data_IF_400654417054
#
_entry.id   IF_400654417054
#
_cell.length_a   1.000
_cell.length_b   1.000
_cell.length_c   1.000
_cell.angle_alpha   90.00
_cell.angle_beta   90.00
_cell.angle_gamma   90.00
#
_symmetry.space_group_name_H-M   'P 1'
#
loop_
_entity.id
_entity.type
_entity.pdbx_description
1 polymer ?
#
# COMPACT_ATOMS: atom_id res chain seq x y z
N UNK A 1 -0.88 -12.73 -30.37
CA UNK A 1 0.65 -12.84 -30.01
C UNK A 1 0.78 -12.88 -28.21
N UNK A 2 1.08 -14.27 -28.37
CA UNK A 2 1.44 -14.23 -26.40
C UNK A 2 3.10 -13.72 -26.21
N UNK A 3 2.59 -12.32 -25.21
CA UNK A 3 3.85 -11.87 -24.58
C UNK A 3 4.86 -12.63 -24.09
N UNK A 4 5.67 -12.12 -24.14
CA UNK A 4 7.39 -12.45 -24.31
C UNK A 4 7.65 -13.54 -22.57
N UNK A 5 7.12 -12.46 -21.72
CA UNK A 5 7.21 -12.23 -20.44
C UNK A 5 6.50 -13.70 -19.71
N UNK A 6 5.62 -14.68 -20.26
CA UNK A 6 5.12 -15.85 -19.54
C UNK A 6 6.26 -17.02 -19.36
N UNK A 7 7.38 -17.00 -20.33
CA UNK A 7 8.16 -17.93 -20.21
C UNK A 7 9.21 -17.65 -19.54
N UNK A 8 9.87 -16.82 -18.66
CA UNK A 8 10.99 -16.90 -17.77
C UNK A 8 10.87 -17.57 -16.59
N UNK A 9 11.55 -18.49 -16.45
CA UNK A 9 11.81 -19.49 -15.46
C UNK A 9 13.02 -19.10 -14.79
N UNK A 10 12.31 -18.24 -13.14
CA UNK A 10 13.46 -17.78 -11.97
C UNK A 10 14.03 -18.98 -11.62
N UNK A 11 15.54 -18.76 -11.49
CA UNK A 11 15.89 -19.59 -10.09
C UNK A 11 15.16 -19.80 -9.13
N UNK A 12 14.75 -19.32 -8.11
CA UNK A 12 13.21 -19.25 -7.12
C UNK A 12 12.64 -19.99 -7.51
N UNK A 13 11.82 -19.66 -8.82
CA UNK A 13 10.64 -20.75 -8.62
C UNK A 13 11.25 -22.35 -9.39
N UNK A 14 12.68 -22.35 -10.15
CA UNK A 14 12.89 -23.60 -10.48
C UNK A 14 13.35 -24.69 -9.19
N UNK A 15 13.59 -23.72 -8.12
CA UNK A 15 14.10 -24.70 -6.93
C UNK A 15 12.63 -24.90 -6.17
N UNK A 16 11.91 -23.95 -6.09
CA UNK A 16 10.62 -24.57 -5.56
C UNK A 16 10.21 -25.46 -6.14
N UNK A 17 10.13 -25.81 -7.44
CA UNK A 17 9.53 -26.79 -8.76
C UNK A 17 10.10 -27.73 -8.21
N UNK A 18 11.70 -28.02 -7.76
CA UNK A 18 11.99 -29.08 -8.04
C UNK A 18 11.74 -29.96 -6.53
N UNK A 19 11.53 -28.91 -5.45
CA UNK A 19 11.74 -29.29 -3.98
C UNK A 19 10.68 -29.69 -4.03
N UNK A 20 9.11 -29.56 -4.37
CA UNK A 20 7.69 -30.12 -4.01
C UNK A 20 8.30 -31.06 -5.23
N UNK A 21 8.27 -31.33 -6.44
CA UNK A 21 8.70 -32.51 -6.68
C UNK A 21 9.36 -33.49 -6.20
N UNK A 22 10.53 -33.27 -5.98
CA UNK A 22 10.96 -34.11 -4.63
C UNK A 22 10.66 -34.93 -3.13
N UNK A 23 9.69 -33.67 -2.37
CA UNK A 23 9.09 -33.57 -1.50
C UNK A 23 7.65 -34.94 -1.71
N UNK A 24 6.87 -34.53 -2.89
CA UNK A 24 5.84 -35.24 -3.34
C UNK A 24 6.32 -37.11 -3.28
N UNK A 25 7.45 -37.05 -4.52
CA UNK A 25 8.07 -38.41 -4.63
C UNK A 25 8.79 -38.95 -3.56
N UNK A 26 9.00 -38.36 -2.60
CA UNK A 26 9.52 -39.36 -1.21
C UNK A 26 8.19 -39.26 -0.39
N UNK A 27 7.27 -38.50 -0.27
CA UNK A 27 6.08 -38.78 0.35
C UNK A 27 5.31 -40.37 -0.14
N UNK A 28 5.49 -40.00 -1.61
CA UNK A 28 4.38 -41.44 -2.23
C UNK A 28 5.20 -42.89 -2.25
N UNK A 29 6.77 -42.50 -2.15
CA UNK A 29 7.63 -43.77 -2.00
C UNK A 29 7.28 -44.35 -0.21
N UNK A 30 7.43 -43.39 0.69
CA UNK A 30 7.45 -43.69 1.88
C UNK A 30 5.78 -44.31 2.24
N UNK A 31 4.59 -43.76 1.96
CA UNK A 31 3.28 -43.90 1.96
C UNK A 31 3.20 -45.81 1.36
N UNK A 32 3.87 -46.21 0.31
CA UNK A 32 4.08 -47.34 0.15
C UNK A 32 5.09 -48.15 0.73
N UNK A 33 6.07 -47.41 1.37
CA UNK A 33 6.65 -48.40 2.52
C UNK A 33 5.87 -48.92 3.67
N UNK A 34 5.22 -47.99 4.27
CA UNK A 34 4.05 -47.82 5.08
C UNK A 34 3.81 -49.44 5.38
N UNK A 35 2.81 -49.99 4.07
CA UNK A 35 2.18 -51.42 3.98
C UNK A 35 1.07 -50.77 3.75
N UNK A 36 0.54 -49.74 4.21
CA UNK A 36 -0.85 -49.07 4.05
C UNK A 36 -2.04 -50.10 2.79
N UNK A 37 -1.02 -50.80 2.30
CA UNK A 37 -1.69 -51.79 0.98
C UNK A 37 -2.51 -52.49 1.73
N UNK A 38 -2.64 -53.19 3.30
CA UNK A 38 -2.77 -54.73 3.68
C UNK A 38 -4.45 -54.05 4.33
N UNK A 39 -4.66 -53.10 4.30
CA UNK A 39 -5.78 -52.38 5.44
C UNK A 39 -6.77 -51.87 4.37
N UNK A 40 -6.40 -51.84 3.08
CA UNK A 40 -7.93 -51.49 2.34
C UNK A 40 -7.39 -51.85 0.58
N UNK A 41 -8.25 -52.89 0.30
CA UNK A 41 -8.43 -53.06 -1.16
C UNK A 41 -8.41 -52.08 -2.36
N UNK A 42 -7.56 -50.68 -1.86
CA UNK A 42 -7.26 -49.70 -2.25
C UNK A 42 -5.83 -50.11 -3.33
N UNK A 43 -5.61 -50.77 -4.09
CA UNK A 43 -4.48 -50.88 -5.00
C UNK A 43 -3.89 -49.05 -5.41
N UNK A 44 -2.32 -49.31 -5.04
CA UNK A 44 -1.18 -48.14 -5.35
C UNK A 44 -1.64 -47.13 -6.36
N UNK A 45 -2.73 -47.42 -7.07
CA UNK A 45 -2.83 -46.86 -8.34
C UNK A 45 -3.78 -45.78 -8.02
N UNK A 46 -4.62 -45.54 -6.89
CA UNK A 46 -5.41 -44.81 -6.76
C UNK A 46 -4.82 -43.82 -5.80
N UNK A 47 -3.91 -43.40 -5.40
CA UNK A 47 -3.93 -42.18 -4.19
C UNK A 47 -2.67 -41.44 -5.07
N UNK A 48 -1.71 -42.54 -6.00
CA UNK A 48 -0.53 -41.34 -6.20
C UNK A 48 -0.79 -40.57 -7.58
N UNK A 49 -1.06 -41.04 -8.01
CA UNK A 49 -1.92 -39.55 -8.99
C UNK A 49 -2.54 -38.62 -8.77
N UNK A 50 -2.83 -38.72 -7.64
CA UNK A 50 -4.15 -37.73 -6.62
C UNK A 50 -2.83 -36.67 -6.17
N UNK A 51 -2.06 -37.13 -5.54
CA UNK A 51 -0.88 -36.41 -4.58
C UNK A 51 0.13 -35.88 -5.83
N UNK A 52 0.40 -36.08 -6.84
CA UNK A 52 1.17 -35.71 -8.27
C UNK A 52 -0.08 -34.35 -8.19
N UNK A 53 -1.40 -34.56 -8.77
CA UNK A 53 -1.98 -33.25 -9.09
C UNK A 53 -1.91 -32.70 -8.32
N UNK A 54 -2.32 -32.71 -6.78
CA UNK A 54 -2.01 -31.67 -5.95
C UNK A 54 -0.44 -30.97 -6.16
N UNK A 55 0.74 -32.08 -6.32
CA UNK A 55 2.11 -31.23 -6.75
C UNK A 55 2.00 -29.87 -7.82
N UNK A 56 1.30 -30.27 -8.71
CA UNK A 56 1.39 -29.41 -9.81
C UNK A 56 -0.14 -28.88 -9.76
N UNK A 57 -0.63 -28.59 -8.68
CA UNK A 57 -1.87 -27.62 -8.17
C UNK A 57 -0.72 -26.32 -7.19
N UNK A 58 0.14 -27.27 -6.41
CA UNK A 58 0.95 -26.11 -5.91
C UNK A 58 2.10 -25.62 -6.18
N UNK A 59 2.94 -26.44 -7.39
CA UNK A 59 3.32 -25.27 -7.99
C UNK A 59 3.00 -24.45 -8.72
N UNK A 60 1.70 -24.53 -9.04
CA UNK A 60 0.72 -23.26 -10.12
C UNK A 60 0.48 -22.48 -9.44
N UNK A 61 0.81 -22.56 -8.20
CA UNK A 61 -0.04 -21.63 -7.03
C UNK A 61 1.75 -20.95 -6.67
N UNK A 62 2.45 -21.36 -6.41
CA UNK A 62 3.49 -21.24 -5.74
C UNK A 62 4.60 -20.13 -7.18
N UNK A 63 4.88 -20.76 -8.20
CA UNK A 63 5.42 -20.03 -9.17
C UNK A 63 4.79 -19.05 -10.08
N UNK A 64 5.22 -18.25 -10.50
CA UNK A 64 5.08 -17.62 -11.67
C UNK A 64 5.07 -18.33 -13.15
N UNK A 65 4.00 -18.09 -13.80
CA UNK A 65 4.27 -18.67 -15.50
C UNK A 65 3.60 -19.91 -15.45
N UNK A 66 3.67 -20.13 -17.06
CA UNK A 66 3.11 -21.56 -17.07
C UNK A 66 3.63 -22.65 -16.95
N UNK A 67 5.36 -22.33 -17.16
CA UNK A 67 6.54 -22.91 -17.72
C UNK A 67 6.31 -24.45 -16.51
N UNK A 68 6.92 -23.93 -15.84
CA UNK A 68 6.82 -24.49 -14.22
C UNK A 68 5.58 -25.70 -14.34
N UNK A 69 4.62 -25.21 -14.10
CA UNK A 69 3.30 -26.05 -13.52
C UNK A 69 3.29 -27.20 -15.20
N UNK A 70 3.83 -26.91 -16.26
CA UNK A 70 3.68 -27.83 -17.29
C UNK A 70 4.85 -28.41 -17.46
N UNK A 71 6.17 -28.37 -16.82
CA UNK A 71 7.11 -29.18 -16.89
C UNK A 71 6.46 -30.01 -15.32
N UNK A 72 6.16 -29.74 -14.97
CA UNK A 72 5.85 -30.33 -13.22
C UNK A 72 4.88 -31.91 -13.79
N UNK A 73 3.48 -31.10 -14.37
CA UNK A 73 2.54 -31.56 -14.78
C UNK A 73 3.17 -32.82 -16.11
N UNK A 74 4.30 -32.73 -16.76
CA UNK A 74 4.16 -33.94 -17.75
C UNK A 74 5.81 -34.46 -16.91
N UNK A 75 6.13 -34.12 -16.34
CA UNK A 75 7.10 -35.27 -15.22
C UNK A 75 6.56 -35.93 -14.23
N UNK A 76 5.06 -35.26 -13.81
CA UNK A 76 4.50 -36.08 -12.59
C UNK A 76 3.98 -37.47 -13.53
N UNK A 77 3.37 -37.06 -14.64
CA UNK A 77 2.60 -38.31 -15.54
C UNK A 77 3.78 -39.37 -15.86
N UNK A 78 5.06 -38.69 -16.18
CA UNK A 78 5.86 -39.97 -16.13
C UNK A 78 6.67 -40.85 -15.16
N UNK A 79 6.59 -39.92 -13.55
CA UNK A 79 7.15 -40.64 -12.41
C UNK A 79 6.08 -41.49 -11.49
N UNK A 80 4.57 -41.11 -12.41
CA UNK A 80 3.91 -42.49 -11.66
C UNK A 80 3.67 -43.47 -12.64
N UNK A 81 4.13 -43.16 -14.09
CA UNK A 81 4.38 -44.64 -14.67
C UNK A 81 4.98 -45.06 -14.75
N UNK A 82 6.76 -44.61 -14.29
CA UNK A 82 7.92 -44.80 -14.19
C UNK A 82 8.37 -45.96 -12.84
N UNK A 83 7.85 -45.03 -11.68
CA UNK A 83 8.18 -45.41 -10.39
C UNK A 83 7.48 -45.96 -9.96
N UNK A 84 6.11 -45.76 -9.79
CA UNK A 84 4.93 -46.44 -8.82
C UNK A 84 3.52 -47.25 -9.71
N UNK A 85 4.08 -47.92 -10.91
CA UNK A 85 3.28 -48.55 -11.20
C UNK A 85 4.24 -49.48 -11.72
N UNK A 86 3.58 -50.81 -11.99
CA UNK A 86 3.99 -52.30 -11.83
C UNK A 86 4.03 -52.72 -13.43
N UNK A 87 5.29 -53.40 -14.07
CA UNK A 87 6.45 -53.65 -13.03
C UNK A 87 7.19 -52.00 -13.14
N UNK A 88 7.64 -52.51 -12.21
CA UNK A 88 8.50 -50.78 -11.51
C UNK A 88 9.52 -50.59 -12.52
N UNK A 89 10.05 -49.34 -12.56
CA UNK A 89 11.47 -48.85 -13.48
C UNK A 89 11.58 -49.66 -14.96
N UNK A 90 10.10 -49.81 -15.19
CA UNK A 90 9.56 -49.92 -16.88
C UNK A 90 8.73 -49.12 -17.28
N UNK A 91 8.56 -48.37 -18.46
CA UNK A 91 7.55 -47.97 -18.88
C UNK A 91 6.52 -49.32 -19.58
N UNK A 92 5.32 -49.46 -19.21
CA UNK A 92 4.26 -50.21 -19.37
C UNK A 92 3.23 -49.34 -19.79
N UNK A 93 2.71 -49.10 -20.99
CA UNK A 93 1.75 -49.18 -21.95
C UNK A 93 0.69 -49.84 -22.56
N UNK A 94 1.02 -51.34 -22.28
CA UNK A 94 0.21 -51.99 -22.72
C UNK A 94 -0.77 -53.04 -21.58
N UNK A 95 -0.82 -52.75 -20.06
CA UNK A 95 -1.58 -53.20 -19.67
C UNK A 95 -3.31 -52.25 -19.82
N UNK A 96 -4.69 -53.04 -19.84
CA UNK A 96 -5.11 -52.22 -19.59
C UNK A 96 -5.89 -51.50 -18.33
N UNK A 97 -5.79 -50.46 -18.91
CA UNK A 97 -6.26 -48.99 -17.65
C UNK A 97 -5.01 -48.28 -17.82
N UNK A 98 -3.85 -48.35 -17.96
CA UNK A 98 -2.60 -47.65 -17.51
C UNK A 98 -2.86 -45.69 -18.65
N UNK A 99 -3.07 -46.85 -20.31
CA UNK A 99 -3.91 -45.25 -20.56
C UNK A 99 -4.32 -44.18 -20.58
N UNK A 100 -5.67 -45.13 -20.13
CA UNK A 100 -6.70 -44.04 -19.75
C UNK A 100 -5.99 -43.53 -18.51
N UNK A 101 -5.28 -43.60 -16.91
CA UNK A 101 -4.92 -43.25 -16.28
C UNK A 101 -3.73 -41.97 -16.58
N UNK A 102 -2.79 -42.25 -17.54
CA UNK A 102 -1.91 -41.20 -17.76
C UNK A 102 -2.56 -40.32 -18.57
N UNK A 103 -3.57 -40.46 -19.53
CA UNK A 103 -4.30 -39.74 -20.30
C UNK A 103 -5.14 -38.04 -19.37
N UNK A 104 -5.90 -39.27 -18.70
CA UNK A 104 -6.82 -38.43 -17.37
C UNK A 104 -5.83 -37.63 -16.62
N UNK A 105 -4.73 -38.16 -15.71
CA UNK A 105 -4.10 -37.06 -15.06
C UNK A 105 -3.51 -36.29 -16.03
N UNK A 106 -2.85 -36.28 -17.30
CA UNK A 106 -2.02 -35.36 -17.75
C UNK A 106 -3.30 -34.07 -18.38
N UNK A 107 -4.82 -34.23 -18.70
CA UNK A 107 -6.03 -33.64 -18.97
C UNK A 107 -5.99 -32.78 -17.73
N UNK A 108 -6.11 -33.84 -16.54
CA UNK A 108 -6.57 -32.64 -15.21
C UNK A 108 -5.39 -31.68 -14.86
N UNK A 109 -4.60 -32.72 -15.11
CA UNK A 109 -3.06 -31.77 -14.61
C UNK A 109 -2.99 -30.19 -15.52
N UNK A 110 -3.28 -30.40 -16.73
CA UNK A 110 -2.98 -29.32 -18.17
C UNK A 110 -4.15 -28.24 -17.83
N UNK A 111 -5.20 -28.83 -17.42
CA UNK A 111 -6.72 -28.17 -16.88
C UNK A 111 -6.39 -27.00 -15.87
N UNK A 112 -5.86 -27.69 -14.73
CA UNK A 112 -5.47 -27.14 -13.39
C UNK A 112 -4.44 -26.16 -13.72
N UNK A 113 -3.42 -26.37 -14.45
CA UNK A 113 -2.39 -25.39 -14.44
C UNK A 113 -3.11 -24.30 -15.36
N UNK A 114 -3.53 -24.60 -16.11
CA UNK A 114 -4.52 -23.28 -17.26
C UNK A 114 -5.42 -23.11 -16.15
N UNK A 115 -5.62 -23.28 -15.47
CA UNK A 115 -7.18 -22.61 -14.80
C UNK A 115 -6.10 -21.80 -13.74
N UNK A 116 -5.67 -22.28 -13.11
CA UNK A 116 -4.72 -21.18 -12.18
C UNK A 116 -3.77 -19.93 -12.28
N UNK A 117 -3.48 -20.17 -13.54
CA UNK A 117 -2.73 -19.12 -14.49
C UNK A 117 -3.48 -18.13 -15.06
N UNK A 118 -4.88 -18.63 -15.53
CA UNK A 118 -5.78 -17.89 -15.81
C UNK A 118 -6.23 -17.04 -14.60
N UNK A 119 -6.46 -17.32 -13.53
CA UNK A 119 -7.16 -17.01 -12.58
C UNK A 119 -6.11 -15.75 -11.75
N UNK A 120 -4.80 -16.29 -12.03
CA UNK A 120 -3.54 -14.90 -11.74
C UNK A 120 -3.85 -14.05 -12.38
N UNK A 121 -3.77 -13.90 -13.79
CA UNK A 121 -3.79 -12.96 -14.77
C UNK A 121 -5.07 -12.36 -14.74
N UNK A 122 -6.41 -12.71 -14.34
CA UNK A 122 -7.29 -11.94 -14.48
C UNK A 122 -7.49 -11.29 -12.98
N UNK A 123 -6.89 -11.85 -12.01
CA UNK A 123 -6.48 -10.91 -10.47
C UNK A 123 -5.55 -9.79 -10.80
N UNK A 124 -4.31 -10.07 -11.78
CA UNK A 124 -3.59 -8.77 -11.93
C UNK A 124 -4.20 -8.11 -12.34
N UNK A 125 -5.11 -8.35 -13.81
CA UNK A 125 -5.86 -7.22 -14.69
C UNK A 125 -6.35 -6.52 -14.05
N UNK A 126 -7.37 -7.11 -13.56
CA UNK A 126 -8.30 -6.12 -12.13
C UNK A 126 -7.54 -5.80 -11.27
N UNK A 127 -6.58 -6.28 -10.30
CA UNK A 127 -5.39 -5.06 -9.70
C UNK A 127 -5.26 -3.80 -10.61
N UNK A 128 -4.49 -4.04 -11.56
CA UNK A 128 -3.93 -3.15 -12.92
C UNK A 128 -5.07 -1.96 -13.51
N UNK A 129 -6.63 -2.46 -13.77
CA UNK A 129 -7.54 -1.83 -13.91
C UNK A 129 -7.99 -0.68 -12.19
N UNK A 130 -8.06 -1.11 -11.20
CA UNK A 130 -8.47 -0.60 -10.28
C UNK A 130 -7.51 0.66 -9.63
N UNK A 131 -6.05 0.72 -10.27
CA UNK A 131 -5.50 1.41 -10.05
C UNK A 131 -5.72 2.59 -10.96
N UNK A 132 -6.09 2.12 -12.18
CA UNK A 132 -6.10 2.72 -13.55
C UNK A 132 -6.91 3.63 -12.80
N UNK A 133 -8.10 3.02 -12.71
CA UNK A 133 -9.43 4.24 -11.79
C UNK A 133 -9.30 4.78 -11.20
N UNK A 134 -8.61 4.37 -9.64
CA UNK A 134 -8.45 5.27 -9.05
C UNK A 134 -7.12 6.35 -9.31
N UNK A 135 -6.27 6.35 -10.46
CA UNK A 135 -5.51 7.50 -10.96
C UNK A 135 -6.41 8.41 -11.91
N UNK A 136 -7.57 7.92 -12.61
CA UNK A 136 -8.16 8.47 -13.15
C UNK A 136 -9.38 9.81 -12.47
N UNK A 137 -9.99 8.88 -10.94
CA UNK A 137 -10.91 9.52 -10.35
C UNK A 137 -9.76 10.64 -9.86
N UNK A 138 -9.01 10.92 -9.48
CA UNK A 138 -7.94 11.63 -8.74
C UNK A 138 -7.82 12.66 -9.19
N UNK A 139 -7.17 12.00 -10.72
CA UNK A 139 -6.87 13.43 -11.75
C UNK A 139 -7.98 14.26 -12.25
N UNK A 140 -9.63 13.88 -11.67
CA UNK A 140 -11.33 14.06 -12.45
C UNK A 140 -11.25 15.27 -10.68
N UNK A 141 -10.81 15.07 -9.82
CA UNK A 141 -11.36 15.35 -8.79
C UNK A 141 -10.14 16.60 -8.25
N UNK A 142 -8.82 16.52 -8.67
CA UNK A 142 -7.90 17.22 -8.67
C UNK A 142 -8.19 18.84 -9.64
N UNK A 143 -8.92 18.45 -10.64
CA UNK A 143 -9.10 19.28 -12.21
C UNK A 143 -10.36 19.85 -11.56
N UNK A 144 -11.39 19.04 -10.79
CA UNK A 144 -12.45 20.29 -10.32
C UNK A 144 -12.08 21.04 -9.34
N UNK A 145 -11.43 20.68 -8.41
CA UNK A 145 -11.00 21.44 -7.09
C UNK A 145 -10.06 22.84 -7.33
N UNK A 146 -8.85 22.39 -8.51
CA UNK A 146 -8.58 23.62 -8.79
C UNK A 146 -8.87 24.85 -9.99
N UNK A 147 -9.91 24.08 -10.74
CA UNK A 147 -11.01 25.03 -11.28
C UNK A 147 -11.76 26.01 -10.33
N UNK A 148 -12.17 25.50 -9.49
CA UNK A 148 -12.46 26.70 -8.29
C UNK A 148 -11.94 27.29 -7.80
N UNK A 149 -10.76 27.50 -7.08
CA UNK A 149 -9.75 28.42 -6.92
C UNK A 149 -9.63 29.87 -7.95
N UNK A 150 -9.11 29.11 -9.26
CA UNK A 150 -8.80 29.77 -10.18
C UNK A 150 -9.94 30.22 -10.94
N UNK A 151 -11.09 30.42 -10.56
CA UNK A 151 -12.11 30.84 -11.08
C UNK A 151 -12.39 31.86 -10.28
N UNK A 152 -12.26 31.91 -8.49
CA UNK A 152 -12.40 32.80 -8.14
C UNK A 152 -11.50 34.09 -7.90
N UNK A 153 -10.21 33.69 -8.12
CA UNK A 153 -8.69 34.27 -8.40
C UNK A 153 -9.20 35.24 -9.50
N UNK A 154 -9.70 34.38 -10.87
CA UNK A 154 -10.08 35.59 -12.29
C UNK A 154 -11.23 36.40 -12.06
N UNK A 155 -12.22 36.15 -11.21
CA UNK A 155 -13.12 36.72 -10.90
C UNK A 155 -13.14 37.54 -10.04
N UNK A 156 -12.19 37.74 -9.54
CA UNK A 156 -11.73 38.71 -8.08
C UNK A 156 -10.79 39.71 -8.97
N UNK A 157 -10.06 39.29 -9.65
CA UNK A 157 -8.71 40.41 -10.80
C UNK A 157 -9.99 40.90 -11.51
N UNK A 158 -10.52 40.54 -12.51
CA UNK A 158 -11.66 40.82 -13.21
C UNK A 158 -12.61 42.19 -12.64
N UNK A 159 -13.38 41.44 -11.27
CA UNK A 159 -13.19 42.87 -10.77
C UNK A 159 -12.79 44.30 -10.30
N UNK A 160 -11.65 43.57 -10.11
CA UNK A 160 -11.16 44.84 -9.71
C UNK A 160 -10.27 45.55 -11.03
N UNK A 161 -10.08 45.22 -11.95
CA UNK A 161 -9.87 45.90 -13.51
C UNK A 161 -10.86 46.68 -13.78
N UNK A 162 -12.34 46.25 -13.77
CA UNK A 162 -13.66 46.31 -14.68
C UNK A 162 -13.91 47.91 -13.41
N UNK A 163 -13.43 48.05 -11.80
CA UNK A 163 -13.88 48.71 -10.98
C UNK A 163 -13.24 49.99 -10.22
N UNK A 164 -12.96 50.98 -11.24
CA UNK A 164 -11.64 52.05 -10.75
C UNK A 164 -12.37 52.28 -9.45
N UNK A 165 -13.85 52.85 -9.28
CA UNK A 165 -14.26 53.12 -7.64
C UNK A 165 -14.49 52.16 -6.95
N UNK A 166 -13.83 51.45 -6.51
CA UNK A 166 -14.14 49.99 -5.68
C UNK A 166 -13.86 50.74 -4.16
N UNK A 167 -14.55 50.58 -2.95
CA UNK A 167 -13.79 51.46 -1.65
C UNK A 167 -12.77 50.50 -1.43
N UNK A 168 -11.33 51.04 -0.90
CA UNK A 168 -10.47 50.46 -0.34
C UNK A 168 -10.53 49.39 -0.29
N UNK A 169 -11.55 49.13 1.46
CA UNK A 169 -11.74 47.76 1.95
C UNK A 169 -12.09 47.35 1.00
N UNK A 170 -12.87 46.79 0.31
CA UNK A 170 -13.27 46.05 -1.18
C UNK A 170 -11.87 45.41 -1.76
N UNK A 171 -11.61 46.54 -2.03
CA UNK A 171 -10.45 46.30 -2.74
C UNK A 171 -9.24 44.96 -1.88
N UNK A 172 -8.72 45.37 -0.98
CA UNK A 172 -8.37 44.97 0.29
C UNK A 172 -8.77 43.53 0.07
N UNK A 173 -10.05 43.37 0.40
CA UNK A 173 -10.90 42.23 0.59
C UNK A 173 -10.63 41.23 -0.37
N UNK A 174 -10.38 41.56 -1.97
CA UNK A 174 -10.37 40.58 -3.13
C UNK A 174 -8.74 40.43 -3.41
N UNK A 175 -8.09 41.04 -2.98
CA UNK A 175 -6.73 40.80 -3.01
C UNK A 175 -6.40 39.69 -2.24
N UNK A 176 -7.00 39.94 -1.10
CA UNK A 176 -6.87 38.81 0.08
C UNK A 176 -7.26 38.09 -0.43
N UNK A 177 -8.43 37.73 -0.82
CA UNK A 177 -9.01 36.54 -1.21
C UNK A 177 -8.44 35.82 -2.37
N UNK A 178 -7.70 36.49 -3.51
CA UNK A 178 -6.89 36.31 -4.39
C UNK A 178 -5.62 35.48 -3.60
N UNK A 179 -4.87 36.22 -3.37
CA UNK A 179 -3.89 35.81 -1.80
C UNK A 179 -4.13 34.48 -1.75
N UNK A 180 -5.04 33.88 -0.68
CA UNK A 180 -5.36 32.78 -0.11
C UNK A 180 -5.75 31.85 -1.06
N UNK A 181 -6.53 32.23 -1.80
CA UNK A 181 -6.91 31.22 -3.33
C UNK A 181 -5.61 30.47 -3.58
N UNK A 182 -4.37 31.44 -4.05
CA UNK A 182 -3.23 31.14 -4.62
C UNK A 182 -2.17 30.51 -3.84
N UNK A 183 -2.16 30.31 -2.38
CA UNK A 183 -1.81 30.13 -1.55
C UNK A 183 -2.61 28.65 -1.48
N UNK A 184 -3.69 28.44 -1.47
CA UNK A 184 -3.95 27.21 -0.75
C UNK A 184 -3.84 26.01 -2.84
N UNK A 185 -3.65 26.97 -3.84
CA UNK A 185 -3.34 26.07 -4.98
C UNK A 185 -1.90 25.76 -4.87
N UNK A 186 -0.56 26.42 -4.29
CA UNK A 186 0.62 25.64 -4.51
C UNK A 186 0.51 24.61 -3.09
N UNK A 187 -0.25 24.87 -2.27
CA UNK A 187 0.13 23.56 -1.41
C UNK A 187 -0.58 22.64 -1.88
N UNK A 188 -1.49 22.81 -2.73
CA UNK A 188 -2.14 21.58 -3.23
C UNK A 188 -1.34 21.05 -4.93
N UNK A 189 -0.75 21.89 -5.54
CA UNK A 189 0.40 21.04 -6.30
C UNK A 189 1.73 20.40 -5.52
N UNK A 190 1.84 20.93 -4.76
CA UNK A 190 3.30 20.43 -3.97
C UNK A 190 2.61 18.77 -2.88
N UNK A 191 1.27 18.84 -2.76
CA UNK A 191 0.56 17.64 -2.27
C UNK A 191 0.31 16.83 -3.43
N UNK A 192 0.39 17.10 -4.49
CA UNK A 192 0.32 16.38 -5.56
C UNK A 192 1.54 15.92 -6.17
N UNK A 193 2.34 16.47 -5.95
CA UNK A 193 4.41 16.21 -6.49
C UNK A 193 4.59 14.80 -5.43
N UNK A 194 4.02 15.04 -4.25
CA UNK A 194 4.52 14.18 -2.99
C UNK A 194 3.90 12.70 -2.97
N UNK A 195 2.60 12.96 -3.74
CA UNK A 195 1.63 12.01 -3.92
C UNK A 195 2.42 10.74 -5.48
N UNK A 196 2.81 11.70 -6.41
CA UNK A 196 3.36 11.01 -7.52
C UNK A 196 4.86 10.71 -7.44
N UNK A 197 5.51 11.74 -6.43
CA UNK A 197 6.94 10.64 -6.18
C UNK A 197 6.82 9.34 -5.34
N UNK A 198 5.69 9.25 -4.58
CA UNK A 198 5.20 7.94 -3.88
C UNK A 198 4.40 6.77 -4.75
N UNK A 199 3.59 6.96 -5.70
CA UNK A 199 3.03 6.11 -6.35
C UNK A 199 3.78 5.57 -7.97
N UNK A 200 5.19 6.30 -7.82
CA UNK A 200 5.80 5.46 -9.24
C UNK A 200 6.24 3.97 -8.32
N UNK A 201 5.59 2.87 -8.35
CA UNK A 201 5.84 1.46 -7.96
C UNK A 201 7.41 1.39 -7.91
N UNK A 202 8.36 2.05 -8.07
CA UNK A 202 9.64 2.00 -7.85
C UNK A 202 10.36 2.83 -7.20
N UNK A 203 10.02 3.72 -7.37
CA UNK A 203 10.65 5.33 -6.01
C UNK A 203 10.87 4.39 -4.18
N UNK A 204 11.86 3.62 -4.42
CA UNK A 204 12.85 3.36 -2.74
C UNK A 204 12.59 4.46 -2.40
N UNK A 205 12.13 5.31 -1.47
CA UNK A 205 12.37 6.56 -0.97
C UNK A 205 13.70 6.58 0.22
N UNK A 206 14.68 7.41 0.04
CA UNK A 206 15.87 7.02 0.21
C UNK A 206 15.83 7.77 1.57
N UNK A 207 16.06 6.63 2.38
CA UNK A 207 15.64 6.86 4.16
C UNK A 207 17.58 6.89 4.36
N UNK A 208 17.47 8.42 5.16
CA UNK A 208 18.53 8.35 5.56
C UNK A 208 18.35 8.33 7.19
N UNK A 209 19.57 8.43 7.98
CA UNK A 209 19.38 8.51 9.44
C UNK A 209 19.09 9.99 9.72
N UNK A 210 17.84 10.27 10.20
CA UNK A 210 17.94 11.63 10.56
C UNK A 210 17.63 11.74 11.91
N UNK A 211 18.07 13.16 12.41
CA UNK A 211 17.37 13.61 13.72
C UNK A 211 16.01 13.98 13.67
N UNK A 212 15.34 13.63 14.56
CA UNK A 212 14.02 13.27 14.78
C UNK A 212 13.28 14.78 14.86
N UNK A 213 14.12 15.39 15.91
CA UNK A 213 13.72 16.86 16.85
C UNK A 213 14.29 17.70 15.39
N UNK A 214 14.64 17.67 14.82
CA UNK A 214 15.59 18.50 13.88
C UNK A 214 14.60 19.09 12.86
N UNK A 215 13.65 17.72 12.45
CA UNK A 215 12.69 17.58 11.57
C UNK A 215 11.50 18.12 12.24
N UNK A 216 10.82 18.16 13.49
CA UNK A 216 9.76 18.80 14.10
C UNK A 216 10.41 20.21 14.31
N UNK A 217 11.47 20.55 14.79
CA UNK A 217 11.59 21.91 14.82
C UNK A 217 11.26 22.59 13.36
N UNK A 218 11.99 22.15 12.30
CA UNK A 218 12.21 22.71 10.90
C UNK A 218 10.43 23.07 10.53
N UNK A 219 9.11 22.15 10.61
CA UNK A 219 8.51 21.95 10.40
C UNK A 219 7.55 22.89 11.45
N UNK A 220 7.72 23.06 12.19
CA UNK A 220 6.96 24.12 13.73
C UNK A 220 7.31 25.37 13.11
N UNK A 221 9.10 25.28 12.79
CA UNK A 221 9.15 26.66 12.36
C UNK A 221 8.27 27.45 11.05
N UNK A 222 7.82 26.61 9.80
CA UNK A 222 7.60 26.36 8.48
C UNK A 222 6.32 26.92 9.18
N UNK A 223 5.38 26.69 9.81
CA UNK A 223 4.11 26.37 10.50
C UNK A 223 3.97 27.77 11.37
N UNK A 224 4.70 28.36 12.07
CA UNK A 224 5.11 29.28 13.01
C UNK A 224 4.97 30.80 11.71
N UNK A 225 5.68 30.70 10.44
CA UNK A 225 5.58 31.41 9.75
C UNK A 225 3.98 31.98 9.15
N UNK A 226 3.54 31.32 8.74
CA UNK A 226 2.03 31.70 8.47
C UNK A 226 1.04 31.12 9.62
N UNK A 227 1.09 30.57 10.42
CA UNK A 227 -0.09 30.91 11.68
C UNK A 227 0.53 31.54 13.35
N UNK A 228 1.29 32.82 13.13
CA UNK A 228 1.75 33.13 14.05
C UNK A 228 1.21 33.44 15.58
N UNK A 229 0.08 33.37 15.43
CA UNK A 229 -1.19 33.40 16.62
C UNK A 229 -1.29 31.97 17.35
N UNK A 230 -0.72 30.92 16.83
CA UNK A 230 -0.67 29.60 17.38
C UNK A 230 0.41 29.45 17.85
N UNK A 231 0.08 29.07 19.08
CA UNK A 231 1.21 28.49 20.21
C UNK A 231 1.37 26.69 20.17
N UNK A 232 2.85 26.43 19.45
CA UNK A 232 3.24 25.41 19.49
C UNK A 232 4.13 24.68 20.07
N UNK A 233 3.67 23.86 21.09
CA UNK A 233 4.80 23.33 22.07
C UNK A 233 5.59 21.68 22.16
N UNK A 234 6.57 22.00 21.45
CA UNK A 234 7.37 20.59 21.40
C UNK A 234 7.39 20.35 23.10
N UNK A 235 7.51 18.34 22.76
CA UNK A 235 7.28 18.38 23.79
C UNK A 235 8.61 16.46 23.00
N UNK A 236 9.98 16.63 23.19
CA UNK A 236 10.67 15.99 22.80
C UNK A 236 11.53 14.90 23.53
N UNK A 237 12.15 14.06 23.77
CA UNK A 237 13.00 13.14 24.55
C UNK A 237 14.41 13.73 24.79
N UNK A 238 14.92 13.90 25.89
CA UNK A 238 16.15 13.71 26.32
C UNK A 238 17.44 13.57 25.53
N UNK A 239 17.18 12.31 25.04
CA UNK A 239 18.23 12.15 23.96
C UNK A 239 18.23 11.73 22.68
N UNK A 240 18.76 12.59 22.03
CA UNK A 240 18.73 12.48 20.54
C UNK A 240 18.00 10.89 19.92
N UNK A 241 16.75 11.38 19.06
CA UNK A 241 16.60 9.96 18.35
C UNK A 241 16.82 10.09 16.57
N UNK A 242 17.72 9.13 16.01
CA UNK A 242 18.16 8.48 14.91
C UNK A 242 16.94 7.84 14.41
N UNK A 243 16.11 8.69 13.43
CA UNK A 243 14.78 8.03 12.57
C UNK A 243 15.54 7.73 10.85
N UNK A 244 15.36 6.36 10.51
CA UNK A 244 15.40 6.52 9.06
C UNK A 244 14.47 6.77 8.35
N UNK A 245 14.35 8.31 7.69
CA UNK A 245 13.38 8.68 7.03
C UNK A 245 13.98 9.49 5.69
N UNK A 246 13.43 9.90 5.00
CA UNK A 246 12.88 11.24 4.02
C UNK A 246 12.60 12.49 4.58
N UNK A 247 13.78 13.44 5.43
CA UNK A 247 13.04 14.56 6.27
C UNK A 247 12.37 15.52 5.33
N UNK A 248 12.39 15.69 4.26
CA UNK A 248 11.36 16.81 3.17
C UNK A 248 9.80 15.82 3.62
N UNK A 249 9.58 14.92 3.46
CA UNK A 249 8.07 13.86 3.12
C UNK A 249 7.51 13.88 4.89
N UNK A 250 8.65 13.74 5.95
CA UNK A 250 8.11 13.52 6.97
C UNK A 250 7.83 15.16 7.45
N UNK A 251 8.74 15.72 7.15
CA UNK A 251 8.40 17.41 7.49
C UNK A 251 7.15 17.81 6.86
N UNK A 252 6.69 17.29 5.25
CA UNK A 252 5.55 17.75 5.01
C UNK A 252 4.22 17.15 5.69
N UNK A 253 4.62 15.75 6.28
CA UNK A 253 3.36 15.16 7.19
C UNK A 253 3.49 15.82 8.13
N UNK A 254 3.83 16.64 9.07
CA UNK A 254 4.01 17.32 10.42
C UNK A 254 3.43 18.52 10.28
N UNK A 255 3.76 19.03 8.88
CA UNK A 255 3.06 20.46 8.36
C UNK A 255 1.81 20.53 8.09
N UNK A 256 1.21 19.46 7.52
CA UNK A 256 -0.06 19.18 7.26
C UNK A 256 -0.80 18.95 8.10
N UNK A 257 -0.40 18.12 9.70
CA UNK A 257 -0.93 17.90 10.73
C UNK A 257 -1.50 19.51 11.69
N UNK A 258 -0.42 19.92 11.40
CA UNK A 258 0.01 21.19 12.11
C UNK A 258 -1.10 22.45 11.14
N UNK A 259 -1.13 22.51 10.49
CA UNK A 259 -1.88 23.10 9.31
C UNK A 259 -3.50 22.94 9.78
N UNK A 260 -3.64 21.47 9.70
CA UNK A 260 -5.07 21.11 9.58
C UNK A 260 -6.05 21.23 11.13
N UNK A 261 -4.70 21.43 12.36
CA UNK A 261 -5.14 21.41 13.47
C UNK A 261 -5.75 22.87 13.67
N UNK A 262 -4.66 24.06 13.11
CA UNK A 262 -4.70 25.01 13.10
C UNK A 262 -6.33 25.54 12.62
N UNK A 263 -6.27 25.19 11.28
CA UNK A 263 -7.64 25.63 10.15
C UNK A 263 -9.07 25.04 10.50
N UNK A 264 -8.76 23.48 10.41
CA UNK A 264 -10.02 22.66 10.61
C UNK A 264 -10.05 22.51 12.47
N UNK A 265 -9.20 22.50 13.24
CA UNK A 265 -9.83 22.56 14.72
C UNK A 265 -9.93 23.66 15.36
N UNK A 266 -9.52 24.71 14.79
CA UNK A 266 -9.16 26.01 15.32
C UNK A 266 -8.66 26.00 16.62
N UNK A 267 -7.21 25.42 16.78
CA UNK A 267 -6.54 25.40 17.43
C UNK A 267 -6.25 26.55 17.72
N UNK A 268 -5.81 27.02 19.00
CA UNK A 268 -4.99 28.11 19.86
C UNK A 268 -3.68 27.47 20.40
N UNK A 269 -3.61 26.25 20.61
CA UNK A 269 -2.56 25.54 21.65
C UNK A 269 -2.76 23.72 20.40
N UNK A 270 -1.49 24.20 20.04
CA UNK A 270 -1.05 22.50 19.69
C UNK A 270 0.51 21.77 20.53
N UNK A 271 0.40 20.77 20.96
CA UNK A 271 1.79 20.05 21.46
C UNK A 271 1.95 19.09 20.43
N UNK A 272 3.45 18.93 20.21
CA UNK A 272 3.87 17.94 19.16
C UNK A 272 5.10 17.05 20.18
N UNK A 273 4.59 15.65 19.96
CA UNK A 273 5.64 15.01 21.12
C UNK A 273 6.33 13.81 19.78
N UNK A 274 7.78 13.45 20.75
CA UNK A 274 8.17 12.45 19.94
C UNK A 274 8.42 11.47 21.20
N UNK A 275 8.66 10.34 21.00
CA UNK A 275 8.56 8.86 22.13
C UNK A 275 8.96 7.77 21.44
N UNK A 276 9.98 7.16 21.57
CA UNK A 276 10.56 5.75 21.42
C UNK A 276 9.65 4.70 22.15
N UNK A 277 8.68 3.87 21.43
CA UNK A 277 8.26 3.03 21.65
C UNK A 277 8.73 1.17 20.84
N UNK A 278 9.75 0.81 21.83
CA UNK A 278 10.23 -0.33 21.47
C UNK A 278 11.10 0.11 20.02
N UNK A 279 10.63 -1.19 18.94
CA UNK A 279 11.38 -0.41 17.52
C UNK A 279 10.71 0.36 16.67
N UNK A 280 9.51 1.12 17.36
CA UNK A 280 8.93 2.33 16.81
C UNK A 280 9.36 3.90 17.37
N UNK A 281 9.78 4.95 16.62
CA UNK A 281 9.29 6.14 16.80
C UNK A 281 8.33 6.86 16.36
N UNK A 282 7.16 7.16 17.53
CA UNK A 282 5.79 7.51 17.76
C UNK A 282 5.73 9.25 17.91
N UNK A 283 5.54 9.77 16.73
CA UNK A 283 5.29 11.50 16.36
C UNK A 283 4.01 11.39 16.74
N UNK A 284 3.70 12.67 17.64
CA UNK A 284 1.89 12.90 18.16
C UNK A 284 2.02 14.25 17.70
N UNK A 285 0.69 14.84 17.12
CA UNK A 285 -0.24 15.86 17.40
C UNK A 285 -1.01 16.45 17.64
N UNK A 286 -0.95 16.75 19.01
CA UNK A 286 -2.24 17.12 19.93
C UNK A 286 -2.61 18.63 19.57
N UNK A 287 -4.46 18.99 19.85
CA UNK A 287 -4.58 19.95 19.61
C UNK A 287 -5.78 20.36 20.67
N UNK A 288 -6.44 21.47 20.90
CA UNK A 288 -7.22 22.05 22.28
C UNK A 288 -8.43 22.45 20.81
N UNK A 289 -8.46 21.61 19.46
CA UNK A 289 -9.62 22.48 18.98
C UNK A 289 -10.98 21.72 18.97
N UNK A 290 -12.12 21.89 18.04
CA UNK A 290 -12.94 21.11 18.39
C UNK A 290 -13.70 19.87 17.88
N UNK A 291 -12.10 19.32 17.80
CA UNK A 291 -12.24 17.71 17.60
C UNK A 291 -12.96 17.43 15.59
N UNK A 292 -12.74 16.18 16.08
CA UNK A 292 -13.23 14.98 14.40
C UNK A 292 -14.58 15.04 14.65
N UNK A 293 -15.15 14.91 13.94
CA UNK A 293 -17.32 14.24 13.74
C UNK A 293 -16.67 13.09 13.97
N UNK A 294 -17.36 12.43 15.03
CA UNK A 294 -17.37 10.29 15.44
C UNK A 294 -17.59 10.02 13.55
N UNK A 295 -18.35 10.11 13.01
CA UNK A 295 -18.83 9.34 12.08
C UNK A 295 -17.35 9.31 10.26
N UNK A 296 -16.85 10.54 10.84
CA UNK A 296 -15.65 10.81 10.05
C UNK A 296 -14.63 9.98 10.28
N UNK A 297 -14.27 9.90 11.43
CA UNK A 297 -12.80 9.12 12.08
C UNK A 297 -12.32 7.84 11.66
N UNK A 298 -13.79 6.26 11.02
CA UNK A 298 -12.86 5.63 10.31
C UNK A 298 -12.70 5.68 9.30
N UNK A 299 -12.89 6.81 8.55
CA UNK A 299 -12.38 6.83 7.29
C UNK A 299 -11.70 8.49 7.13
N UNK A 300 -11.17 9.12 8.11
CA UNK A 300 -10.17 9.78 8.23
C UNK A 300 -9.01 10.41 7.05
N UNK A 301 -8.53 9.29 6.65
CA UNK A 301 -7.56 8.54 5.84
C UNK A 301 -7.56 7.91 4.40
N UNK A 302 -8.99 7.66 4.35
CA UNK A 302 -9.17 6.54 2.99
C UNK A 302 -9.65 7.73 1.69
N UNK A 303 -9.10 8.80 2.09
CA UNK A 303 -8.60 9.58 0.89
C UNK A 303 -10.05 10.41 -0.17
N UNK A 304 -9.67 10.71 -1.24
CA UNK A 304 -11.55 11.51 -2.08
C UNK A 304 -12.15 10.62 -1.97
N UNK A 305 -13.14 10.59 -1.16
CA UNK A 305 -14.57 9.51 -1.99
C UNK A 305 -15.62 9.02 -0.98
N UNK A 306 -15.62 9.47 0.47
CA UNK A 306 -16.22 9.06 1.47
C UNK A 306 -16.93 10.70 2.25
N UNK A 307 -17.96 11.26 1.74
CA UNK A 307 -19.69 11.75 2.25
C UNK A 307 -20.06 12.53 0.99
N UNK A 308 -21.08 12.72 0.61
CA UNK A 308 -21.64 13.67 -0.14
C UNK A 308 -21.74 15.03 0.96
N UNK A 309 -21.54 16.13 1.00
CA UNK A 309 -22.20 16.92 1.90
C UNK A 309 -23.24 17.22 0.99
N UNK A 310 -24.19 16.63 1.90
CA UNK A 310 -25.79 17.26 2.09
C UNK A 310 -25.77 18.69 3.00
N UNK A 311 -26.03 19.81 2.03
CA UNK A 311 -26.21 21.09 2.40
C UNK A 311 -25.60 21.85 3.64
N UNK A 312 -24.57 22.69 2.87
CA UNK A 312 -23.93 24.03 3.72
C UNK A 312 -23.58 24.85 2.56
N UNK A 313 -24.42 25.64 2.94
CA UNK A 313 -24.00 27.27 1.67
C UNK A 313 -23.08 27.94 2.48
N UNK A 314 -21.49 27.96 1.48
CA UNK A 314 -20.67 28.61 1.80
C UNK A 314 -19.60 28.03 2.35
N UNK A 315 -19.27 26.80 3.08
CA UNK A 315 -18.21 26.66 3.21
C UNK A 315 -17.25 25.41 1.63
N UNK A 316 -15.88 25.98 1.66
CA UNK A 316 -15.17 25.41 1.03
C UNK A 316 -14.72 23.81 1.47
N UNK A 317 -15.32 23.12 0.24
CA UNK A 317 -14.96 21.68 0.68
C UNK A 317 -13.42 21.33 0.61
N UNK A 318 -13.01 21.64 1.35
CA UNK A 318 -11.49 21.39 1.54
C UNK A 318 -11.36 19.48 1.57
N UNK A 319 -10.92 19.23 0.42
CA UNK A 319 -10.26 17.56 0.17
C UNK A 319 -9.33 17.01 1.16
N UNK A 320 -10.11 16.23 1.35
CA UNK A 320 -9.17 15.27 2.62
C UNK A 320 -7.87 15.06 2.06
N UNK A 321 -7.17 15.28 0.91
CA UNK A 321 -6.08 15.01 0.40
C UNK A 321 -4.76 14.99 1.37
N UNK A 322 -4.86 16.32 2.29
CA UNK A 322 -3.73 16.41 3.11
C UNK A 322 -3.35 15.06 3.83
N UNK A 323 -4.18 14.61 4.30
CA UNK A 323 -4.29 13.61 5.07
C UNK A 323 -3.92 12.04 4.46
N UNK A 324 -4.88 12.12 3.29
CA UNK A 324 -4.56 10.34 2.70
C UNK A 324 -2.94 10.57 2.13
N UNK A 325 -2.40 11.67 1.36
CA UNK A 325 -0.81 12.02 1.61
C UNK A 325 -0.38 11.60 2.63
N UNK A 326 -0.69 12.49 3.66
CA UNK A 326 0.59 11.85 5.00
C UNK A 326 0.36 10.63 5.25
N UNK A 327 -0.83 9.40 4.95
CA UNK A 327 -1.03 8.16 5.74
C UNK A 327 -0.26 7.46 4.26
N UNK A 328 0.07 8.12 2.94
CA UNK A 328 0.67 7.19 1.86
C UNK A 328 2.18 7.83 2.21
N UNK A 329 2.68 9.02 2.71
CA UNK A 329 4.02 8.77 2.73
C UNK A 329 4.32 8.16 4.15
N UNK A 330 3.63 7.70 5.77
CA UNK A 330 3.78 7.13 6.89
C UNK A 330 4.22 5.68 6.12
N UNK A 331 2.83 5.37 5.28
CA UNK A 331 3.06 3.79 5.16
C UNK A 331 4.32 3.20 3.92
N UNK A 332 4.73 4.74 3.00
CA UNK A 332 5.89 4.05 2.67
C UNK A 332 7.10 4.06 3.31
N UNK A 333 7.57 4.86 4.28
CA UNK A 333 8.02 4.54 5.27
C UNK A 333 8.05 3.37 5.93
N UNK A 334 7.21 2.17 6.09
CA UNK A 334 6.68 1.70 6.54
C UNK A 334 6.31 1.84 7.99
N UNK A 335 5.81 2.84 8.52
CA UNK A 335 5.03 3.41 9.60
C UNK A 335 3.48 3.07 9.14
N UNK A 336 2.75 3.53 10.33
CA UNK A 336 1.42 3.25 10.28
C UNK A 336 0.77 4.85 11.07
N UNK A 337 -0.48 5.14 11.22
CA UNK A 337 -0.77 6.69 11.37
C UNK A 337 -2.37 6.47 11.86
N UNK A 338 -2.71 6.71 13.13
CA UNK A 338 -3.95 6.80 13.14
C UNK A 338 -4.41 8.18 14.18
N UNK A 339 -5.87 8.58 14.66
CA UNK A 339 -6.58 9.75 14.78
C UNK A 339 -7.23 9.56 16.00
N UNK A 340 -7.67 10.18 17.28
CA UNK A 340 -8.65 9.90 18.19
C UNK A 340 -9.24 11.00 18.75
N UNK A 341 -10.18 11.44 18.91
CA UNK A 341 -10.50 13.05 19.71
C UNK A 341 -10.17 12.72 21.32
N UNK A 342 -9.77 13.74 22.09
CA UNK A 342 -9.83 13.76 23.39
C UNK A 342 -11.12 15.06 24.34
N UNK A 343 -11.39 14.92 25.03
CA UNK A 343 -11.91 15.65 26.03
C UNK A 343 -12.36 17.33 25.41
N UNK A 344 -10.77 17.86 24.81
CA UNK A 344 -10.08 19.14 24.55
C UNK A 344 -9.81 19.25 23.50
N UNK A 345 -9.84 18.18 22.05
CA UNK A 345 -9.04 18.26 20.73
C UNK A 345 -9.00 17.23 20.13
N UNK A 346 -8.08 16.93 18.70
CA UNK A 346 -7.98 15.96 18.67
C UNK A 346 -6.02 15.59 18.62
N UNK A 347 -6.39 13.96 18.66
CA UNK A 347 -4.99 13.44 18.56
C UNK A 347 -4.33 13.29 17.42
N UNK A 348 -3.63 13.09 16.55
CA UNK A 348 -3.05 12.01 15.31
C UNK A 348 -1.90 12.24 15.76
N UNK A 349 -1.37 10.96 15.87
CA UNK A 349 -0.10 9.87 15.49
C UNK A 349 0.17 9.08 14.83
N UNK A 350 1.70 9.23 14.14
CA UNK A 350 2.20 8.30 13.58
C UNK A 350 3.47 7.64 14.08
N UNK A 351 3.97 6.35 13.25
CA UNK A 351 5.29 5.58 13.75
C UNK A 351 5.97 5.49 12.50
N UNK A 352 7.37 5.49 12.77
CA UNK A 352 8.18 4.66 11.77
C UNK A 352 8.70 4.21 12.30
N UNK A 353 9.01 3.02 11.83
CA UNK A 353 10.37 1.81 12.05
C UNK A 353 12.01 2.87 12.47
N UNK A 354 12.19 1.88 13.82
CA UNK A 354 13.90 2.31 14.11
C UNK A 354 14.55 1.35 14.47
N UNK A 355 15.56 1.27 14.16
CA UNK A 355 16.82 0.20 14.57
C UNK A 355 16.58 -0.63 15.73
N UNK A 356 16.69 -1.38 16.37
CA UNK A 356 16.65 -1.77 17.79
C UNK A 356 17.97 -1.28 18.50
N UNK A 357 18.23 -0.54 19.49
CA UNK A 357 19.20 0.24 20.46
C UNK A 357 19.98 -1.09 20.29
N UNK A 358 21.34 -0.96 19.33
CA UNK A 358 22.27 -1.75 19.85
C UNK A 358 22.90 -1.49 21.17
N UNK A 359 23.19 -2.39 22.27
CA UNK A 359 24.02 -1.75 23.34
C UNK A 359 25.26 -1.80 23.61
N UNK A 360 26.08 -1.31 22.07
CA UNK A 360 27.54 -1.37 22.45
C UNK A 360 27.48 0.27 21.99
N UNK A 361 27.36 0.78 23.18
CA UNK A 361 27.56 1.88 23.55
C UNK A 361 27.67 2.69 25.20
N UNK A 362 28.75 1.07 26.00
CA UNK A 362 29.03 1.47 27.41
C UNK A 362 30.28 0.28 27.49
N UNK A 363 31.37 1.16 27.40
CA UNK A 363 32.74 1.02 27.24
C UNK A 363 33.68 2.67 27.43
#
# INVERSE_FOLDING_TARGET
MLKKENWTVTWKSAGITAGLFALTTVVCAFLQRLGLNEISQLRNETYVPLVYVLCVLLVSLLTDGYLCGTVVSLLSVFAVNYVFTYPYMDFNFSLSGYPLTFFTMLAVSLTVNTLTATLKRQERIRMEAETERMRANLLRAISHDLRTPLTAISGSAITLLENDNLPDWQKKKLLGSINDDAEWLIRMVENLLSVTRIGLESARIEKQDEVAEEVIFSAISKFKAHFPGVAVTPQLPESVMLVPMDPVLIQQVLTNLLENSARHGGATEITVSLARQGNVAVFTVQDNGTGIVRERLPHLFDGIGFLPEKNGVGGRSQMGIGLSVCMSIVKAHGGSMSARNTDGGTVVSFSLPVPPVSETAAE
#
